data_IF_004370737134
#
_entry.id   IF_004370737134
#
_cell.length_a   1.000
_cell.length_b   1.000
_cell.length_c   1.000
_cell.angle_alpha   90.00
_cell.angle_beta   90.00
_cell.angle_gamma   90.00
#
_symmetry.space_group_name_H-M   'P 1'
#
loop_
_entity.id
_entity.type
_entity.pdbx_description
1 polymer ?
#
# COMPACT_ATOMS: atom_id res chain seq x y z
N UNK A 1 -5.06 4.09 21.27
CA UNK A 1 -5.23 3.85 20.14
C UNK A 1 -5.45 1.94 19.84
N UNK A 2 -6.47 1.57 19.46
CA UNK A 2 -6.48 0.14 19.26
C UNK A 2 -5.55 -0.70 18.19
N UNK A 3 -4.41 0.40 16.94
CA UNK A 3 -4.35 -0.40 16.00
C UNK A 3 -3.37 0.61 16.01
N UNK A 4 -2.37 -0.11 15.81
CA UNK A 4 -0.81 0.70 15.49
C UNK A 4 -0.31 1.02 13.90
N UNK A 5 -1.91 1.16 13.07
CA UNK A 5 -1.79 2.04 11.71
C UNK A 5 -1.94 3.82 12.51
N UNK A 6 -2.70 3.63 13.26
CA UNK A 6 -2.65 5.25 13.73
C UNK A 6 -1.89 6.25 14.66
N UNK A 7 -0.41 5.04 15.17
CA UNK A 7 0.87 5.85 15.30
C UNK A 7 1.29 6.19 14.00
N UNK A 8 1.46 5.29 12.95
CA UNK A 8 2.42 5.56 11.85
C UNK A 8 1.77 6.67 11.43
N UNK A 9 0.59 7.09 10.52
CA UNK A 9 -0.15 8.09 10.42
C UNK A 9 0.56 9.52 11.74
N UNK A 10 0.32 9.24 12.34
CA UNK A 10 0.42 10.32 13.51
C UNK A 10 1.88 10.48 13.71
N UNK A 11 2.82 9.94 13.82
CA UNK A 11 4.12 9.83 13.50
C UNK A 11 4.55 10.33 11.96
N UNK A 12 3.70 9.76 11.11
CA UNK A 12 4.16 10.95 9.35
C UNK A 12 3.51 12.32 9.84
N UNK A 13 2.44 12.46 10.73
CA UNK A 13 2.15 14.02 10.63
C UNK A 13 2.67 15.06 11.35
N UNK A 14 3.35 14.70 12.49
CA UNK A 14 4.45 14.85 13.67
C UNK A 14 5.77 15.26 12.68
N UNK A 15 6.01 14.39 12.25
CA UNK A 15 7.34 13.97 11.26
C UNK A 15 7.17 15.53 10.18
N UNK A 16 6.16 15.44 9.36
CA UNK A 16 5.88 16.71 8.69
C UNK A 16 6.04 17.83 8.88
N UNK A 17 5.07 17.96 10.81
CA UNK A 17 4.65 19.11 11.10
C UNK A 17 5.95 19.97 11.70
N UNK A 18 6.89 18.85 11.98
CA UNK A 18 8.16 19.48 12.25
C UNK A 18 9.29 19.83 11.41
N UNK A 19 8.94 19.45 9.97
CA UNK A 19 9.93 19.91 8.93
C UNK A 19 9.49 21.17 8.34
N UNK A 20 7.70 21.29 8.18
CA UNK A 20 7.11 22.52 7.90
C UNK A 20 7.45 23.82 8.92
N UNK A 21 7.18 23.66 10.60
CA UNK A 21 7.39 24.49 11.55
C UNK A 21 9.02 24.73 11.91
N UNK A 22 9.34 23.99 11.79
CA UNK A 22 11.20 23.76 12.89
C UNK A 22 11.01 23.46 14.35
N UNK A 23 9.81 23.26 14.61
CA UNK A 23 9.19 23.11 15.84
C UNK A 23 9.83 21.67 16.52
N UNK A 24 10.76 21.39 17.56
CA UNK A 24 11.40 20.58 17.75
C UNK A 24 10.26 19.53 18.72
N UNK A 25 9.18 19.95 19.42
CA UNK A 25 8.26 19.43 19.90
C UNK A 25 7.68 18.75 19.25
N UNK A 26 7.36 18.59 17.87
CA UNK A 26 6.15 18.05 17.01
C UNK A 26 7.74 16.78 16.50
N UNK A 27 8.83 16.94 16.16
CA UNK A 27 10.27 16.39 15.83
C UNK A 27 10.41 15.70 17.03
N UNK A 28 10.03 15.46 18.54
CA UNK A 28 10.37 14.42 19.64
C UNK A 28 8.83 13.90 19.86
N UNK A 29 7.99 14.15 19.06
CA UNK A 29 6.32 13.73 19.37
C UNK A 29 6.30 12.22 18.19
N UNK A 30 7.28 12.96 17.26
CA UNK A 30 7.44 11.64 15.55
C UNK A 30 8.26 10.74 16.42
N UNK A 31 9.69 10.98 16.97
CA UNK A 31 10.87 10.35 17.62
C UNK A 31 9.90 8.96 18.18
N UNK A 32 9.27 9.99 19.33
CA UNK A 32 8.96 8.80 20.54
C UNK A 32 7.66 7.85 20.09
N UNK A 33 6.81 8.01 19.07
CA UNK A 33 5.96 7.60 18.74
C UNK A 33 6.31 6.78 17.46
N UNK A 34 7.16 7.12 16.40
CA UNK A 34 7.38 5.93 16.21
C UNK A 34 8.33 4.48 16.65
N UNK A 35 9.48 4.83 18.23
CA UNK A 35 9.64 4.01 19.01
C UNK A 35 8.62 3.20 19.31
N UNK A 36 7.26 4.06 19.77
CA UNK A 36 6.03 3.08 20.60
C UNK A 36 5.91 2.18 19.28
N UNK A 37 5.92 2.94 18.24
CA UNK A 37 5.09 1.69 16.91
C UNK A 37 6.70 0.41 16.98
N UNK A 38 8.05 0.95 16.97
CA UNK A 38 8.77 -0.47 16.60
C UNK A 38 8.87 -1.57 18.00
N UNK A 39 8.63 -1.10 19.12
CA UNK A 39 8.07 -1.75 20.78
C UNK A 39 6.76 -2.70 20.14
N UNK A 40 6.28 -2.35 19.38
CA UNK A 40 4.63 -3.60 18.69
C UNK A 40 4.77 -4.04 17.70
N UNK A 41 5.67 -4.06 16.89
CA UNK A 41 5.91 -4.68 15.70
C UNK A 41 5.78 -6.29 16.19
N UNK A 42 6.19 -6.84 16.89
CA UNK A 42 5.36 -8.36 17.04
C UNK A 42 4.02 -8.75 18.15
N UNK A 43 3.28 -7.34 18.57
CA UNK A 43 2.30 -7.71 18.82
C UNK A 43 1.47 -5.99 18.74
N UNK A 44 0.78 -5.41 17.29
CA UNK A 44 0.72 -4.87 16.87
C UNK A 44 -0.68 -3.92 17.19
N UNK A 45 -1.47 -5.25 17.78
CA UNK A 45 -2.89 -4.81 18.25
C UNK A 45 -2.92 -5.32 20.24
N UNK A 46 -1.72 -5.35 20.69
CA UNK A 46 -1.64 -5.76 22.53
C UNK A 46 -2.55 -6.22 22.67
N UNK A 47 -3.61 -5.80 23.94
CA UNK A 47 -4.41 -6.20 24.66
C UNK A 47 -5.82 -6.12 24.04
N UNK A 48 -5.74 -6.08 22.89
CA UNK A 48 -6.84 -5.42 21.89
C UNK A 48 -6.42 -7.20 20.47
N UNK A 49 -5.82 -8.22 20.47
CA UNK A 49 -5.60 -8.78 19.78
C UNK A 49 -6.89 -9.75 20.11
N UNK A 50 -7.40 -9.87 19.03
CA UNK A 50 -8.87 -11.09 19.31
C UNK A 50 -8.35 -12.69 18.72
N UNK A 51 -7.21 -12.87 18.87
CA UNK A 51 -6.65 -14.15 18.25
C UNK A 51 -5.97 -14.79 19.75
N UNK A 52 -6.56 -16.24 19.47
CA UNK A 52 -6.41 -16.79 21.12
C UNK A 52 -4.98 -17.55 20.93
N UNK A 53 -4.36 -17.28 22.11
CA UNK A 53 -2.78 -17.75 21.90
C UNK A 53 -2.72 -19.64 21.61
N UNK A 54 -1.67 -19.21 20.61
CA UNK A 54 -1.80 -20.89 20.01
C UNK A 54 -2.86 -21.08 18.92
N UNK A 55 -3.71 -20.67 18.55
CA UNK A 55 -5.06 -20.73 17.06
C UNK A 55 -3.95 -20.97 16.24
N UNK A 56 -3.52 -20.03 15.73
CA UNK A 56 -2.23 -19.62 14.27
C UNK A 56 -1.49 -18.10 14.31
N UNK A 57 -0.39 -18.33 14.66
CA UNK A 57 0.80 -17.31 14.35
C UNK A 57 1.27 -16.77 13.25
N UNK A 58 0.28 -15.62 12.92
CA UNK A 58 0.32 -15.18 11.39
C UNK A 58 1.17 -14.06 11.41
N UNK A 59 2.15 -13.74 10.42
CA UNK A 59 2.79 -12.50 10.12
C UNK A 59 2.16 -11.79 8.95
N UNK A 60 1.34 -10.24 9.12
CA UNK A 60 0.73 -9.75 8.22
C UNK A 60 1.52 -8.97 7.05
N UNK A 61 1.48 -8.70 6.00
CA UNK A 61 2.48 -8.00 4.87
C UNK A 61 1.96 -6.35 5.33
N UNK A 62 0.62 -5.42 5.78
CA UNK A 62 0.48 -4.19 5.74
C UNK A 62 1.66 -3.55 6.78
N UNK A 63 1.90 -4.32 7.92
CA UNK A 63 3.43 -3.11 8.86
C UNK A 63 4.29 -3.07 8.37
N UNK A 64 4.80 -3.93 7.62
CA UNK A 64 6.13 -3.70 6.47
C UNK A 64 5.88 -2.96 5.31
N UNK A 65 5.21 -2.90 5.08
CA UNK A 65 4.33 -2.08 3.90
C UNK A 65 4.18 -0.47 4.33
N UNK A 66 4.05 -0.37 5.47
CA UNK A 66 3.42 1.08 5.47
C UNK A 66 5.12 1.71 6.36
N UNK A 67 5.72 0.61 6.88
CA UNK A 67 6.86 1.58 7.62
C UNK A 67 8.15 1.55 6.33
N UNK A 68 7.71 0.80 5.25
CA UNK A 68 8.43 1.97 4.12
C UNK A 68 8.70 3.14 4.08
N UNK A 69 7.31 3.19 3.73
CA UNK A 69 6.97 4.80 3.80
C UNK A 69 6.75 5.53 4.46
N UNK A 70 6.60 5.20 5.85
CA UNK A 70 7.18 6.12 6.85
C UNK A 70 8.28 6.52 7.80
N UNK A 71 9.60 5.47 6.56
CA UNK A 71 10.64 5.59 6.89
C UNK A 71 11.34 7.04 6.24
N UNK A 72 11.17 6.99 5.05
CA UNK A 72 11.32 7.84 4.31
C UNK A 72 10.05 9.58 4.99
N UNK A 73 9.40 9.53 5.18
CA UNK A 73 8.62 10.41 5.62
C UNK A 73 9.28 11.18 6.94
N UNK A 74 10.15 10.54 7.66
CA UNK A 74 10.26 11.05 8.87
C UNK A 74 12.16 10.62 8.43
N UNK A 75 12.74 10.83 7.66
CA UNK A 75 14.09 10.11 7.37
C UNK A 75 14.90 11.13 8.13
N UNK A 76 14.55 12.70 7.97
CA UNK A 76 15.39 13.87 8.59
C UNK A 76 15.51 13.82 9.99
N UNK A 77 14.56 12.86 10.64
CA UNK A 77 14.43 12.36 12.01
C UNK A 77 15.10 11.78 12.13
N UNK A 78 15.44 10.70 11.73
CA UNK A 78 16.46 9.03 11.67
C UNK A 78 17.79 9.19 11.91
N UNK A 79 18.36 8.06 12.14
CA UNK A 79 19.66 8.20 12.20
C UNK A 79 19.72 7.58 10.85
N UNK A 80 20.62 7.63 10.00
CA UNK A 80 21.19 6.97 8.77
C UNK A 80 21.55 5.58 8.38
N UNK A 81 22.02 5.24 9.35
CA UNK A 81 22.22 3.74 9.57
C UNK A 81 20.96 2.94 10.07
N UNK A 82 20.40 3.77 11.27
CA UNK A 82 18.96 3.42 11.44
C UNK A 82 17.98 2.74 10.06
N UNK A 83 18.04 3.97 9.65
CA UNK A 83 17.51 4.02 8.21
C UNK A 83 17.75 3.33 7.04
N UNK A 84 18.72 2.85 6.89
CA UNK A 84 19.30 2.09 6.31
C UNK A 84 18.77 0.37 6.77
N UNK A 85 18.91 0.12 7.64
CA UNK A 85 18.35 -1.17 8.46
C UNK A 85 17.31 -1.78 8.00
N UNK A 86 16.47 -0.08 8.52
CA UNK A 86 14.81 -0.26 8.13
C UNK A 86 13.97 -0.70 6.70
N UNK A 87 15.25 0.00 5.53
CA UNK A 87 14.63 0.26 4.49
C UNK A 87 14.92 -1.59 4.41
N UNK A 88 16.40 -1.83 4.15
CA UNK A 88 16.73 -3.82 3.92
C UNK A 88 15.40 -3.97 4.73
N UNK A 89 15.30 -4.23 5.83
CA UNK A 89 14.34 -4.87 6.33
C UNK A 89 13.22 -4.86 5.92
N UNK A 90 12.52 -3.85 5.64
CA UNK A 90 10.98 -3.93 4.80
C UNK A 90 11.20 -4.30 3.41
N UNK A 91 12.49 -4.37 2.54
CA UNK A 91 12.56 -4.95 1.21
C UNK A 91 12.31 -6.27 1.16
N UNK A 92 13.23 -6.79 2.22
CA UNK A 92 13.39 -8.21 2.48
C UNK A 92 12.15 -8.96 3.38
N UNK A 93 11.43 -8.02 3.94
CA UNK A 93 10.11 -9.04 3.79
C UNK A 93 8.35 -8.37 2.96
N UNK A 94 8.87 -7.55 2.13
CA UNK A 94 8.31 -7.36 0.96
C UNK A 94 8.32 -8.36 -0.54
N UNK A 95 10.00 -8.25 -0.67
CA UNK A 95 10.32 -8.76 -1.93
C UNK A 95 10.93 -10.48 -1.52
N UNK A 96 10.97 -11.14 -0.33
CA UNK A 96 11.55 -12.43 -0.47
C UNK A 96 10.39 -12.97 0.74
N UNK A 97 9.58 -12.39 1.47
CA UNK A 97 8.79 -12.68 2.85
C UNK A 97 7.54 -13.15 2.26
N UNK A 98 6.86 -11.85 1.46
CA UNK A 98 5.56 -11.79 1.15
C UNK A 98 5.56 -12.15 -0.31
N UNK A 99 6.16 -11.57 -1.45
CA UNK A 99 6.06 -12.36 -2.55
C UNK A 99 6.10 -13.94 -2.92
N UNK A 100 5.99 -14.25 -3.91
CA UNK A 100 5.44 -15.60 -3.92
C UNK A 100 5.26 -15.76 -5.57
N UNK A 101 7.08 -15.83 -6.16
CA UNK A 101 7.39 -16.27 -7.00
C UNK A 101 6.78 -17.90 -7.87
N UNK A 102 6.50 -18.43 -6.68
CA UNK A 102 5.99 -19.96 -7.24
C UNK A 102 4.61 -19.50 -7.17
N UNK A 103 4.02 -18.74 -6.83
CA UNK A 103 2.71 -18.94 -7.26
C UNK A 103 1.98 -17.77 -8.33
N UNK A 104 2.98 -17.42 -9.18
CA UNK A 104 3.11 -16.56 -10.34
C UNK A 104 3.35 -15.49 -10.38
N UNK A 105 3.92 -15.37 -9.36
CA UNK A 105 4.48 -13.36 -8.95
C UNK A 105 3.68 -12.82 -8.05
N UNK A 106 2.51 -13.58 -7.15
CA UNK A 106 1.93 -12.63 -6.39
C UNK A 106 2.10 -12.47 -5.22
N UNK A 107 2.03 -11.40 -4.58
CA UNK A 107 1.74 -10.83 -3.33
C UNK A 107 0.76 -11.47 -2.24
N UNK A 108 0.98 -12.60 -1.28
CA UNK A 108 0.40 -12.45 -0.18
C UNK A 108 0.07 -11.66 0.77
N UNK A 109 -0.61 -11.59 1.84
CA UNK A 109 -1.28 -10.74 3.07
C UNK A 109 -0.78 -11.49 4.29
N UNK A 110 -0.99 -13.06 3.96
CA UNK A 110 -0.60 -13.61 5.59
C UNK A 110 0.35 -14.77 4.99
N UNK A 111 1.45 -14.80 6.15
CA UNK A 111 2.62 -16.00 6.22
C UNK A 111 2.50 -16.42 7.30
N UNK A 112 2.96 -17.97 7.68
CA UNK A 112 3.35 -18.09 9.42
C UNK A 112 4.46 -17.44 9.50
N UNK A 113 4.82 -17.51 10.75
CA UNK A 113 6.29 -17.05 11.42
C UNK A 113 7.55 -17.39 10.38
N UNK A 114 7.58 -18.82 9.61
CA UNK A 114 8.74 -18.90 9.10
C UNK A 114 8.34 -18.78 7.60
N UNK A 115 7.25 -18.30 7.58
CA UNK A 115 7.25 -17.52 5.94
C UNK A 115 6.60 -18.35 4.67
N UNK A 116 5.88 -19.95 5.42
CA UNK A 116 4.86 -20.95 4.64
C UNK A 116 3.52 -20.24 4.59
N UNK A 117 3.48 -20.48 2.98
CA UNK A 117 1.81 -20.44 3.03
C UNK A 117 0.90 -21.06 3.70
N UNK A 118 -0.12 -20.64 4.32
CA UNK A 118 -1.02 -21.03 4.95
C UNK A 118 -2.06 -21.46 4.17
N UNK A 119 -3.33 -22.86 4.46
CA UNK A 119 -4.46 -23.12 4.19
C UNK A 119 -5.57 -22.50 4.82
N UNK A 120 -5.80 -21.26 4.97
CA UNK A 120 -6.87 -20.91 6.16
C UNK A 120 -7.06 -19.47 4.77
N UNK A 121 -8.29 -19.14 5.77
CA UNK A 121 -9.06 -17.38 4.69
C UNK A 121 -7.88 -16.38 4.80
N UNK A 122 -7.10 -16.21 5.86
CA UNK A 122 -6.15 -15.05 6.16
C UNK A 122 -5.44 -15.34 5.57
N UNK A 123 -4.28 -16.98 5.23
CA UNK A 123 -3.77 -17.04 4.17
C UNK A 123 -3.75 -17.19 2.79
N UNK A 124 -5.21 -17.53 2.44
CA UNK A 124 -4.99 -17.05 1.32
C UNK A 124 -5.64 -15.73 0.51
N UNK A 125 -6.15 -15.31 1.32
CA UNK A 125 -6.02 -13.75 1.09
C UNK A 125 -4.97 -12.42 0.48
N UNK A 126 -5.25 -11.74 -0.57
CA UNK A 126 -4.44 -11.39 -1.38
C UNK A 126 -5.40 -10.00 -1.34
N UNK A 127 -4.48 -8.53 -1.70
CA UNK A 127 -5.19 -7.55 -1.73
C UNK A 127 -4.41 -7.07 -2.54
N UNK A 128 -5.03 -6.90 -3.95
CA UNK A 128 -4.08 -6.29 -5.46
C UNK A 128 -3.87 -4.96 -5.11
N UNK A 129 -4.88 -4.18 -4.24
CA UNK A 129 -4.38 -2.81 -4.26
C UNK A 129 -2.86 -2.57 -3.22
N UNK A 130 -3.18 -3.24 -1.83
CA UNK A 130 -1.77 -3.11 -0.92
C UNK A 130 -0.62 -3.55 -2.13
N UNK A 131 -0.63 -4.67 -2.34
CA UNK A 131 0.97 -5.12 -2.94
C UNK A 131 1.09 -4.15 -4.15
N UNK A 132 0.64 -3.48 -4.82
CA UNK A 132 0.53 -1.89 -5.48
C UNK A 132 1.08 -1.24 -4.72
N UNK A 133 0.71 -0.79 -3.69
CA UNK A 133 1.07 0.34 -3.35
C UNK A 133 1.97 -0.12 -2.58
N UNK A 134 2.67 -1.34 -2.43
CA UNK A 134 4.03 -1.32 -1.69
C UNK A 134 4.85 -1.39 -2.69
N UNK A 135 4.80 -1.78 -4.10
CA UNK A 135 5.69 -2.26 -5.15
C UNK A 135 6.18 -0.30 -5.44
N UNK A 136 5.33 0.67 -5.37
CA UNK A 136 6.04 2.42 -5.60
C UNK A 136 6.75 2.15 -4.34
N UNK A 137 6.52 2.14 -3.54
CA UNK A 137 7.31 2.45 -2.11
C UNK A 137 8.56 1.59 -2.56
N UNK A 138 8.51 0.25 -2.58
CA UNK A 138 9.81 -0.64 -3.14
C UNK A 138 10.89 0.02 -4.37
N UNK A 139 10.17 0.96 -5.41
CA UNK A 139 10.79 1.44 -5.94
C UNK A 139 11.09 2.94 -5.27
N UNK A 140 10.64 3.81 -4.68
CA UNK A 140 11.32 4.69 -4.38
C UNK A 140 12.52 4.29 -3.63
N UNK A 141 12.45 3.21 -2.76
CA UNK A 141 13.56 2.48 -2.02
C UNK A 141 15.28 2.02 -3.03
N UNK A 142 14.39 2.02 -4.39
CA UNK A 142 15.26 0.96 -5.40
C UNK A 142 16.15 2.32 -5.49
N UNK A 143 15.05 3.50 -6.10
CA UNK A 143 15.91 4.82 -6.27
C UNK A 143 16.57 4.99 -5.14
N UNK A 144 16.34 5.44 -3.65
CA UNK A 144 17.04 5.59 -3.12
C UNK A 144 18.52 5.61 -2.50
N UNK A 145 18.59 3.76 -3.13
CA UNK A 145 19.41 3.32 -2.92
C UNK A 145 20.31 2.83 -4.05
N UNK A 146 20.06 3.20 -4.99
CA UNK A 146 20.74 3.11 -6.09
C UNK A 146 20.59 1.36 -6.83
N UNK A 147 19.76 0.93 -6.87
CA UNK A 147 19.42 -0.24 -6.94
C UNK A 147 18.60 -0.65 -8.48
N UNK A 148 18.50 -0.20 -9.22
CA UNK A 148 17.83 -0.30 -10.62
C UNK A 148 17.06 -1.77 -10.65
N UNK A 149 17.94 -2.93 -10.29
CA UNK A 149 17.27 -3.99 -10.73
C UNK A 149 16.16 -4.69 -9.15
N UNK A 150 16.33 -3.99 -8.45
CA UNK A 150 14.76 -3.39 -7.59
C UNK A 150 13.71 -3.36 -8.24
N UNK A 151 14.05 -2.01 -8.78
CA UNK A 151 13.09 -1.09 -9.64
C UNK A 151 12.40 -1.73 -10.24
N UNK A 152 13.03 -2.62 -11.31
CA UNK A 152 12.61 -3.64 -12.56
C UNK A 152 11.90 -4.62 -11.88
N UNK A 153 11.89 -5.42 -10.73
CA UNK A 153 11.78 -6.18 -9.80
C UNK A 153 10.04 -6.02 -9.07
N UNK A 154 10.03 -4.63 -9.28
CA UNK A 154 9.05 -3.69 -8.17
C UNK A 154 8.08 -3.49 -9.53
N UNK A 155 8.47 -3.17 -10.90
CA UNK A 155 7.71 -2.74 -11.64
C UNK A 155 7.13 -4.04 -12.13
N UNK A 156 7.56 -5.48 -12.26
CA UNK A 156 6.90 -6.53 -12.83
C UNK A 156 6.17 -7.09 -12.10
N UNK A 157 6.13 -7.05 -10.62
CA UNK A 157 5.43 -7.34 -9.77
C UNK A 157 3.84 -6.34 -9.44
N UNK A 158 4.30 -5.27 -10.13
CA UNK A 158 3.20 -4.24 -10.28
C UNK A 158 2.14 -4.32 -11.56
N UNK A 159 3.08 -5.08 -12.17
CA UNK A 159 2.10 -5.16 -13.65
C UNK A 159 1.27 -6.64 -13.12
N UNK A 160 2.20 -7.82 -12.62
CA UNK A 160 1.72 -8.83 -12.79
C UNK A 160 0.40 -8.85 -11.49
N UNK A 161 0.70 -8.47 -10.71
CA UNK A 161 -0.94 -7.85 -9.43
C UNK A 161 -1.62 -6.82 -10.22
N UNK A 162 -1.73 -6.30 -11.42
CA UNK A 162 -2.89 -5.59 -11.66
C UNK A 162 -3.16 -6.39 -12.73
N UNK A 163 -2.58 -7.30 -13.13
CA UNK A 163 -3.13 -8.16 -14.94
C UNK A 163 -4.37 -9.48 -13.96
N UNK A 164 -3.66 -9.95 -12.31
CA UNK A 164 -4.25 -10.65 -11.45
C UNK A 164 -6.09 -10.36 -10.84
N UNK A 165 -5.61 -8.48 -10.48
CA UNK A 165 -6.50 -7.94 -9.73
C UNK A 165 -7.60 -7.53 -10.44
N UNK A 166 -7.26 -7.15 -11.71
CA UNK A 166 -8.36 -6.61 -12.85
C UNK A 166 -9.27 -7.10 -13.37
N UNK A 167 -11.25 -6.84 -13.39
CA UNK A 167 -11.58 -7.09 -13.24
C UNK A 167 -11.94 -7.39 -14.86
N UNK A 168 -12.01 -8.47 -15.67
CA UNK A 168 -11.75 -8.54 -16.99
C UNK A 168 -13.38 -8.36 -17.73
N UNK A 169 -14.17 -8.29 -16.53
CA UNK A 169 -15.91 -8.12 -17.09
C UNK A 169 -15.94 -6.62 -17.00
N UNK A 170 -15.73 -6.25 -15.95
CA UNK A 170 -16.20 -4.60 -15.36
C UNK A 170 -15.34 -3.61 -15.27
N UNK A 171 -14.15 -3.69 -15.89
CA UNK A 171 -12.71 -3.06 -15.47
C UNK A 171 -12.70 -2.58 -13.97
N UNK A 172 -11.60 -2.08 -13.78
CA UNK A 172 -11.01 -1.83 -12.31
C UNK A 172 -10.47 -2.97 -11.83
N UNK A 173 -10.14 -3.20 -10.35
CA UNK A 173 -9.39 -3.72 -9.65
C UNK A 173 -10.61 -4.38 -8.33
N UNK A 174 -10.44 -5.55 -8.26
CA UNK A 174 -10.95 -6.21 -7.01
C UNK A 174 -10.55 -5.67 -5.72
N UNK A 175 -11.11 -5.41 -4.76
CA UNK A 175 -10.42 -5.24 -3.12
C UNK A 175 -9.81 -6.48 -2.31
N UNK A 176 -10.38 -7.20 -2.55
CA UNK A 176 -9.68 -8.81 -2.25
C UNK A 176 -10.33 -10.11 -3.49
N UNK A 177 -9.46 -11.16 -2.97
CA UNK A 177 -9.24 -12.16 -4.07
C UNK A 177 -8.81 -13.05 -2.91
N UNK A 178 -8.75 -14.16 -3.07
CA UNK A 178 -8.51 -15.98 -2.84
C UNK A 178 -7.68 -16.39 -3.59
N UNK A 179 -6.35 -16.27 -3.36
CA UNK A 179 -5.21 -17.44 -4.15
C UNK A 179 -5.37 -18.58 -4.97
N UNK A 180 -6.43 -19.39 -4.64
CA UNK A 180 -6.67 -20.90 -4.68
C UNK A 180 -8.43 -20.49 -5.45
N UNK A 181 -8.69 -19.30 -5.31
CA UNK A 181 -9.95 -19.03 -6.37
C UNK A 181 -11.01 -19.38 -5.44
N UNK A 182 -11.31 -19.44 -3.98
CA UNK A 182 -12.43 -20.30 -3.83
C UNK A 182 -13.19 -18.61 -3.29
N UNK A 183 -13.98 -18.75 -2.76
CA UNK A 183 -14.82 -17.53 -2.32
C UNK A 183 -14.09 -17.05 -0.91
N UNK A 184 -14.37 -15.44 -1.48
CA UNK A 184 -13.59 -14.75 -0.56
C UNK A 184 -14.44 -14.06 0.80
N UNK A 185 -14.24 -14.36 2.26
CA UNK A 185 -15.04 -14.26 3.58
C UNK A 185 -14.96 -12.78 3.60
N UNK A 186 -14.68 -11.85 2.64
CA UNK A 186 -15.68 -10.11 2.88
C UNK A 186 -16.58 -10.36 2.03
N UNK A 187 -17.53 -9.41 2.58
CA UNK A 187 -18.72 -9.31 1.43
C UNK A 187 -18.41 -8.14 0.44
N UNK A 188 -17.77 -7.46 0.63
CA UNK A 188 -17.27 -6.18 -0.16
C UNK A 188 -15.80 -6.76 -1.12
N UNK A 189 -15.57 -8.18 -1.07
CA UNK A 189 -14.34 -8.59 -1.56
C UNK A 189 -14.61 -8.04 -3.53
N UNK A 190 -15.96 -7.98 -4.07
CA UNK A 190 -15.43 -7.59 -5.22
C UNK A 190 -15.97 -6.21 -5.41
N UNK A 191 -15.98 -5.15 -4.61
CA UNK A 191 -15.90 -3.68 -4.62
C UNK A 191 -15.05 -3.06 -5.16
N UNK A 192 -14.54 -1.54 -5.85
CA UNK A 192 -13.80 -1.14 -6.75
C UNK A 192 -13.59 0.20 -5.49
N UNK A 193 -12.34 0.42 -5.13
CA UNK A 193 -12.03 1.62 -4.19
C UNK A 193 -11.59 2.23 -4.85
N UNK A 194 -11.44 3.44 -4.32
CA UNK A 194 -10.77 4.71 -5.14
C UNK A 194 -9.78 4.54 -4.68
N UNK A 195 -8.64 4.53 -3.51
CA UNK A 195 -7.39 3.97 -2.70
C UNK A 195 -6.82 3.03 -3.80
N UNK A 196 -7.23 1.94 -4.12
CA UNK A 196 -6.71 0.91 -4.96
C UNK A 196 -6.45 1.37 -6.39
N UNK A 197 -7.19 2.22 -6.76
CA UNK A 197 -7.20 3.22 -7.94
C UNK A 197 -5.84 4.02 -8.31
N UNK A 198 -6.40 4.31 -7.25
CA UNK A 198 -5.05 6.18 -7.18
C UNK A 198 -3.61 5.64 -6.79
N UNK A 199 -3.45 4.43 -5.77
CA UNK A 199 -2.32 3.75 -5.61
C UNK A 199 -1.77 3.34 -6.97
N UNK A 200 -2.44 3.04 -7.80
CA UNK A 200 -1.94 2.15 -8.98
C UNK A 200 -1.72 2.73 -10.17
N UNK A 201 -1.78 4.14 -9.82
CA UNK A 201 -1.65 5.65 -10.99
C UNK A 201 -0.33 5.75 -10.92
N UNK A 202 0.29 6.00 -9.87
CA UNK A 202 0.90 6.06 -9.02
C UNK A 202 2.54 5.17 -9.51
N UNK A 203 2.10 4.36 -8.82
CA UNK A 203 2.88 2.98 -9.23
C UNK A 203 3.18 2.62 -10.41
N UNK A 204 2.37 2.51 -11.44
CA UNK A 204 2.50 3.29 -13.08
C UNK A 204 3.25 3.87 -13.67
N UNK A 205 3.15 5.03 -13.06
CA UNK A 205 3.69 6.42 -13.40
C UNK A 205 4.88 6.22 -13.28
N UNK A 206 5.40 6.03 -12.22
CA UNK A 206 6.79 5.54 -11.57
C UNK A 206 7.70 4.55 -12.45
N UNK A 207 6.74 3.43 -12.58
CA UNK A 207 7.36 2.06 -13.22
C UNK A 207 7.87 2.97 -14.55
N UNK A 208 6.65 3.19 -15.28
CA UNK A 208 7.10 3.97 -16.84
C UNK A 208 8.37 5.13 -16.47
N UNK A 209 8.55 5.96 -15.93
CA UNK A 209 9.42 6.93 -15.33
C UNK A 209 10.74 6.77 -15.33
N UNK A 210 10.87 5.62 -14.19
CA UNK A 210 12.25 4.60 -14.19
C UNK A 210 12.83 3.51 -14.53
N UNK A 211 11.90 2.81 -15.26
CA UNK A 211 11.98 2.22 -16.07
C UNK A 211 12.20 2.28 -18.02
N UNK A 212 11.14 3.19 -18.04
CA UNK A 212 10.62 3.31 -19.79
C UNK A 212 9.94 2.41 -20.22
N UNK A 213 9.50 1.67 -19.67
CA UNK A 213 8.97 0.40 -19.92
C UNK A 213 7.27 0.57 -20.04
N UNK A 214 7.11 0.96 -21.58
CA UNK A 214 5.77 1.29 -22.03
C UNK A 214 4.63 0.57 -21.56
N UNK A 215 4.94 -0.81 -20.98
CA UNK A 215 3.26 -1.40 -20.46
C UNK A 215 2.74 -0.66 -19.27
N UNK A 216 3.98 -0.49 -18.66
CA UNK A 216 3.17 0.79 -17.56
C UNK A 216 2.69 1.81 -17.95
N UNK A 217 3.02 2.85 -19.25
CA UNK A 217 1.91 3.87 -19.40
C UNK A 217 0.66 3.24 -20.28
N UNK A 218 1.14 1.90 -20.89
CA UNK A 218 -0.89 1.80 -21.44
C UNK A 218 -1.82 1.24 -20.40
N UNK A 219 -0.65 0.65 -18.91
CA UNK A 219 -1.88 0.01 -18.16
C UNK A 219 -2.21 1.44 -17.44
N UNK A 220 -1.27 2.75 -17.32
CA UNK A 220 -1.57 3.78 -16.43
C UNK A 220 -2.98 4.51 -17.18
N UNK A 221 -2.93 4.45 -18.67
CA UNK A 221 -4.36 5.13 -19.41
C UNK A 221 -5.29 4.40 -18.96
N UNK A 222 -5.16 2.75 -19.09
CA UNK A 222 -6.59 1.95 -18.77
C UNK A 222 -6.99 2.38 -16.97
N UNK A 223 -6.30 2.23 -16.67
CA UNK A 223 -6.59 2.65 -14.79
C UNK A 223 -6.89 4.20 -14.86
N UNK A 224 -6.58 5.06 -15.19
CA UNK A 224 -6.01 6.19 -15.89
C UNK A 224 -8.05 6.81 -15.93
N UNK A 225 -8.14 5.79 -17.01
CA UNK A 225 -9.68 6.38 -17.57
C UNK A 225 -10.51 5.74 -16.97
N UNK A 226 -10.13 4.22 -16.10
CA UNK A 226 -11.70 3.79 -15.35
C UNK A 226 -11.57 4.62 -14.06
N UNK A 227 -10.56 5.54 -13.56
CA UNK A 227 -10.32 5.79 -12.32
C UNK A 227 -11.36 7.01 -12.60
N UNK A 228 -11.26 8.40 -13.33
CA UNK A 228 -11.64 9.51 -13.53
C UNK A 228 -12.94 9.33 -14.02
N UNK A 229 -13.83 8.30 -15.07
CA UNK A 229 -14.57 8.26 -15.32
C UNK A 229 -15.66 7.86 -14.28
N UNK A 230 -15.41 6.44 -13.01
CA UNK A 230 -16.37 6.24 -12.20
C UNK A 230 -16.08 7.04 -10.64
N UNK A 231 -15.32 7.29 -10.61
CA UNK A 231 -15.06 7.88 -9.45
C UNK A 231 -15.03 9.32 -8.94
N UNK A 232 -14.43 10.02 -10.42
CA UNK A 232 -14.79 11.62 -9.92
C UNK A 232 -16.28 11.73 -10.11
N UNK A 233 -16.69 12.71 -8.64
CA UNK A 233 -17.89 12.95 -8.95
C UNK A 233 -18.60 13.86 -10.00
N UNK A 234 -19.14 14.18 -10.71
CA UNK A 234 -19.56 15.05 -11.52
C UNK A 234 -20.19 16.19 -11.08
N UNK A 235 -20.59 16.58 -10.03
CA UNK A 235 -21.49 17.09 -9.28
C UNK A 235 -20.65 18.39 -8.37
N UNK A 236 -19.90 17.12 -7.63
CA UNK A 236 -19.67 17.91 -6.44
C UNK A 236 -17.82 17.71 -6.31
N UNK A 237 -16.72 18.29 -6.05
CA UNK A 237 -15.65 18.35 -5.71
C UNK A 237 -15.36 16.62 -5.31
N UNK A 238 -14.36 16.33 -4.89
CA UNK A 238 -13.92 15.35 -4.58
C UNK A 238 -14.69 13.62 -5.19
N UNK A 239 -13.75 12.97 -5.16
CA UNK A 239 -14.25 11.51 -5.47
C UNK A 239 -14.98 10.96 -4.95
N UNK A 240 -16.10 9.87 -5.09
CA UNK A 240 -16.46 8.90 -4.38
C UNK A 240 -15.67 7.63 -3.96
N UNK A 241 -15.64 6.83 -2.79
CA UNK A 241 -14.92 6.09 -2.23
C UNK A 241 -15.53 4.97 -2.79
N UNK A 242 -16.48 4.30 -2.40
CA UNK A 242 -16.74 3.01 -3.04
C UNK A 242 -18.20 2.85 -3.88
N UNK A 243 -17.81 1.95 -4.77
CA UNK A 243 -18.39 1.48 -5.92
C UNK A 243 -18.26 -0.11 -5.86
N UNK A 244 -19.78 -0.48 -6.48
CA UNK A 244 -20.21 -2.22 -6.58
C UNK A 244 -18.88 -2.56 -7.88
N UNK A 245 -19.49 -3.64 -7.98
CA UNK A 245 -18.49 -4.32 -9.19
C UNK A 245 -18.66 -3.60 -10.05
N UNK A 246 -19.76 -3.27 -10.74
CA UNK A 246 -19.81 -2.86 -12.01
C UNK A 246 -19.50 -1.05 -12.22
N UNK A 247 -19.02 -1.01 -11.50
CA UNK A 247 -18.19 0.26 -11.34
C UNK A 247 -19.65 1.58 -10.79
N UNK A 248 -20.65 0.81 -10.44
CA UNK A 248 -21.81 2.26 -10.25
C UNK A 248 -21.63 2.55 -8.54
N UNK A 249 -21.65 3.94 -8.31
CA UNK A 249 -21.38 4.35 -7.18
C UNK A 249 -22.61 3.93 -6.05
N UNK A 250 -21.57 2.94 -5.22
CA UNK A 250 -22.51 1.89 -3.87
C UNK A 250 -22.59 2.91 -2.61
N UNK A 251 -21.88 3.86 -2.55
CA UNK A 251 -21.47 4.68 -1.20
C UNK A 251 -21.37 5.90 -1.80
N UNK A 252 -21.93 7.07 -1.64
CA UNK A 252 -21.61 8.94 -2.18
C UNK A 252 -21.15 9.34 -1.55
N UNK A 253 -20.87 9.06 -0.02
CA UNK A 253 -20.20 9.36 0.55
C UNK A 253 -18.60 9.98 0.18
N UNK A 254 -18.06 11.00 0.70
CA UNK A 254 -16.80 12.24 0.22
C UNK A 254 -15.57 11.79 0.76
N UNK A 255 -16.55 11.30 2.39
CA UNK A 255 -14.99 11.05 3.42
C UNK A 255 -16.11 10.12 4.71
N UNK A 256 -15.56 9.62 5.32
CA UNK A 256 -15.76 8.37 6.75
C UNK A 256 -15.13 7.84 7.26
N UNK A 257 -14.98 6.76 7.92
CA UNK A 257 -14.25 6.43 8.75
C UNK A 257 -12.58 5.81 8.29
N UNK A 258 -12.72 5.92 6.74
CA UNK A 258 -11.61 5.09 6.08
C UNK A 258 -11.19 5.68 4.55
N UNK A 259 -12.11 6.91 4.24
CA UNK A 259 -11.65 7.87 3.61
C UNK A 259 -11.44 9.17 3.85
N UNK A 260 -10.60 10.26 4.19
CA UNK A 260 -10.14 11.45 4.27
C UNK A 260 -9.50 11.83 3.48
N UNK A 261 -8.54 13.07 4.01
CA UNK A 261 -7.99 13.89 2.73
C UNK A 261 -6.13 13.21 3.14
N UNK A 262 -6.33 12.10 1.94
CA UNK A 262 -4.83 11.25 2.37
C UNK A 262 -4.61 10.96 0.68
N UNK A 263 -5.39 9.46 0.66
CA UNK A 263 -4.98 8.61 -0.80
C UNK A 263 -5.27 9.76 -1.85
N UNK A 264 -6.44 10.18 -2.54
CA UNK A 264 -6.40 11.19 -3.50
C UNK A 264 -5.97 12.43 -3.62
N UNK A 265 -5.46 13.64 -2.73
CA UNK A 265 -4.58 14.74 -2.94
C UNK A 265 -3.37 13.95 -3.08
N UNK A 266 -2.47 13.40 -1.98
CA UNK A 266 -1.06 12.81 -2.22
C UNK A 266 -1.18 12.12 -3.23
N UNK A 267 -1.56 11.35 -4.14
CA UNK A 267 -1.40 10.25 -5.01
C UNK A 267 -1.79 11.25 -6.43
N UNK A 268 -2.79 12.38 -6.62
CA UNK A 268 -2.37 13.30 -7.42
C UNK A 268 -1.29 14.01 -7.48
N UNK A 269 -0.98 14.82 -6.45
CA UNK A 269 0.27 15.40 -6.29
C UNK A 269 1.95 14.46 -6.49
N UNK A 270 1.72 13.07 -6.53
CA UNK A 270 2.70 12.20 -6.65
C UNK A 270 2.72 12.42 -8.39
N UNK A 271 1.81 11.77 -8.98
CA UNK A 271 0.83 11.96 -10.06
C UNK A 271 1.40 12.97 -11.15
N UNK A 272 1.20 14.04 -10.41
CA UNK A 272 1.97 15.47 -11.18
C UNK A 272 3.64 15.71 -11.04
N UNK A 273 4.06 15.21 -9.52
CA UNK A 273 5.38 15.43 -9.38
C UNK A 273 6.24 14.34 -10.57
N UNK A 274 5.54 13.40 -11.05
CA UNK A 274 6.37 12.35 -11.66
C UNK A 274 5.82 12.69 -12.97
N UNK A 275 4.75 13.14 -13.35
CA UNK A 275 4.53 13.48 -14.76
C UNK A 275 5.38 15.30 -15.25
N UNK A 276 5.63 15.62 -14.46
CA UNK A 276 6.59 16.87 -14.56
C UNK A 276 8.22 16.59 -15.24
N UNK A 277 8.85 15.51 -14.55
CA UNK A 277 9.84 15.16 -15.17
C UNK A 277 10.11 14.21 -16.03
N UNK A 278 8.82 13.55 -17.08
CA UNK A 278 9.15 12.93 -17.75
C UNK A 278 8.48 13.87 -19.16
#
# INVERSE_FOLDING_TARGET
PYNIFSYTFATMAFGQLSLATGNQEYADIAKKTFEIILSKVDNPKGKWNKLHPGTRNLKNFALPMILCNLALEIEHLLDPGYLEQTMETCIYEVMDVFYRPELGGIIVENVDMDGNLMDCFEGRQVTPGHAIEAMWFIMDLGKRLNRPELIEKAKDVTLTMLDYGWDKQYGGIYYFMDRNGCPPQQLEWDQKLWWVHIESLISLLKGYQLTGDRKCLEWFEKVHDYTWSHFKDPEYPEWYGYLNRRGEVLLPLKGGKWKGCFHVPRGLFQCWKVLEQL
#
